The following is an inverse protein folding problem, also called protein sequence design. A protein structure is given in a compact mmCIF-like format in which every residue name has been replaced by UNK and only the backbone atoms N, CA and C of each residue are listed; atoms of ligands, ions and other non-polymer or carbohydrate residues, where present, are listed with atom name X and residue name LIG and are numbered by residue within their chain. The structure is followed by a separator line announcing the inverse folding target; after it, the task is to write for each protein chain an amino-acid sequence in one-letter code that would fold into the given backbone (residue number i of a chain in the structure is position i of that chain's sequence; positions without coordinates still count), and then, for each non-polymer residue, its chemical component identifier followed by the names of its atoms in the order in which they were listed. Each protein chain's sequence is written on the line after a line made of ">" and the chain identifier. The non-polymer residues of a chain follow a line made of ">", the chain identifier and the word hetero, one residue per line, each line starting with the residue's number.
data_IF_950339402810
#
_entry.id   IF_950339402810
#
_cell.length_a   1.000
_cell.length_b   1.000
_cell.length_c   1.000
_cell.angle_alpha   90.00
_cell.angle_beta   90.00
_cell.angle_gamma   90.00
#
_symmetry.space_group_name_H-M   'P 1'
#
loop_
_entity.id
_entity.type
_entity.pdbx_description
1 polymer ?
#
# COMPACT_ATOMS: atom_id res chain seq x y z
N UNK A 1 -4.59 -14.09 15.13
CA UNK A 1 -5.55 -13.11 14.75
C UNK A 1 -5.49 -12.18 13.71
N UNK A 2 -6.11 -12.95 12.45
CA UNK A 2 -6.62 -12.04 10.96
C UNK A 2 -7.25 -10.99 11.70
N UNK A 3 -6.59 -9.61 11.20
CA UNK A 3 -7.07 -8.32 10.87
C UNK A 3 -8.32 -8.66 10.13
N UNK A 4 -9.32 -8.31 9.85
CA UNK A 4 -10.74 -8.08 8.67
C UNK A 4 -10.40 -6.98 8.15
N UNK A 5 -10.46 -6.76 6.90
CA UNK A 5 -10.29 -5.65 6.15
C UNK A 5 -11.33 -4.31 6.53
N UNK A 6 -11.79 -4.57 7.29
CA UNK A 6 -13.05 -3.45 8.45
C UNK A 6 -11.96 -3.37 9.45
N UNK A 7 -11.13 -3.92 9.54
CA UNK A 7 -10.80 -3.25 11.13
C UNK A 7 -9.37 -1.88 11.25
N UNK A 8 -9.58 -1.26 10.16
CA UNK A 8 -8.37 -0.53 10.10
C UNK A 8 -9.37 0.71 9.67
N UNK A 9 -9.44 1.34 10.30
CA UNK A 9 -10.27 2.92 9.71
C UNK A 9 -9.37 3.63 8.92
N UNK A 10 -9.50 3.67 7.55
CA UNK A 10 -9.01 5.28 6.54
C UNK A 10 -9.39 6.35 7.11
N UNK A 11 -8.38 6.78 7.45
CA UNK A 11 -8.50 7.95 8.14
C UNK A 11 -8.34 9.09 7.02
N UNK A 12 -8.47 10.81 7.26
CA UNK A 12 -8.03 11.71 6.45
C UNK A 12 -6.48 11.24 5.98
N UNK A 13 -6.10 11.76 5.12
CA UNK A 13 -4.66 11.83 4.87
C UNK A 13 -3.98 12.90 5.74
N UNK A 14 -4.38 13.67 6.51
CA UNK A 14 -3.80 14.28 7.49
C UNK A 14 -3.25 13.46 8.96
N UNK A 15 -4.28 12.87 9.36
CA UNK A 15 -4.43 12.01 10.67
C UNK A 15 -3.48 10.48 10.35
N UNK A 16 -3.52 9.83 9.06
CA UNK A 16 -2.42 8.76 8.55
C UNK A 16 -0.57 9.47 9.37
N UNK A 17 -0.73 7.63 9.12
CA UNK A 17 0.72 7.68 9.88
C UNK A 17 1.79 6.67 9.01
N UNK A 18 0.12 6.09 8.55
CA UNK A 18 0.92 5.08 6.62
C UNK A 18 0.32 5.84 5.94
N UNK A 19 0.85 6.21 5.06
CA UNK A 19 0.18 6.68 3.53
C UNK A 19 0.73 5.39 2.74
N UNK A 20 -0.15 4.81 1.73
CA UNK A 20 0.02 4.08 0.58
C UNK A 20 -0.10 4.33 -1.02
N UNK A 21 0.80 4.94 -1.29
CA UNK A 21 0.85 5.49 -2.81
C UNK A 21 1.10 4.48 -3.70
N UNK A 22 -0.02 4.50 -4.63
CA UNK A 22 0.10 3.10 -5.81
C UNK A 22 0.25 4.12 -7.39
N UNK A 23 1.58 4.08 -7.56
CA UNK A 23 1.65 5.09 -8.59
C UNK A 23 2.43 4.35 -9.66
N UNK A 24 1.98 4.48 -10.84
CA UNK A 24 2.48 3.75 -12.31
C UNK A 24 1.34 3.26 -13.44
N UNK A 25 1.21 3.19 -14.27
CA UNK A 25 0.14 2.07 -14.91
C UNK A 25 0.09 0.24 -14.58
N UNK A 26 -1.15 0.69 -13.74
CA UNK A 26 -1.76 -0.58 -13.00
C UNK A 26 -2.70 -1.06 -14.35
N UNK A 27 -2.12 -2.22 -15.37
CA UNK A 27 -2.57 -2.76 -16.12
C UNK A 27 -3.47 -3.74 -16.04
N UNK A 28 -3.15 -4.22 -14.50
CA UNK A 28 -3.67 -5.12 -14.08
C UNK A 28 -3.90 -5.41 -12.57
N UNK A 29 -4.85 -5.60 -11.62
CA UNK A 29 -5.36 -5.20 -10.23
C UNK A 29 -3.77 -5.47 -9.30
N UNK A 30 -3.49 -5.13 -8.51
CA UNK A 30 -2.48 -5.31 -7.42
C UNK A 30 -2.76 -5.42 -6.33
N UNK A 31 -2.67 -6.26 -5.43
CA UNK A 31 -3.00 -6.77 -4.24
C UNK A 31 -1.74 -6.12 -3.11
N UNK A 32 -2.13 -5.40 -1.61
CA UNK A 32 -1.13 -4.50 -1.36
C UNK A 32 -1.64 -5.03 -0.09
N UNK A 33 -0.37 -6.21 0.51
CA UNK A 33 -0.63 -6.90 1.79
C UNK A 33 0.36 -5.90 2.62
N UNK A 34 -0.06 -5.19 3.89
CA UNK A 34 0.19 -4.16 5.11
C UNK A 34 0.72 -5.42 6.41
N UNK A 35 1.51 -5.66 6.92
CA UNK A 35 1.58 -6.11 7.80
C UNK A 35 2.41 -5.56 9.22
N UNK A 36 2.00 -5.62 9.99
CA UNK A 36 2.41 -5.22 11.31
C UNK A 36 2.74 -6.15 12.39
N UNK A 37 4.29 -6.17 12.48
CA UNK A 37 4.91 -7.95 13.07
C UNK A 37 4.36 -8.97 12.54
N UNK A 38 3.68 -9.79 13.16
CA UNK A 38 3.16 -11.34 12.54
C UNK A 38 1.35 -10.95 11.81
N UNK A 39 0.89 -9.79 12.59
CA UNK A 39 -0.80 -9.15 11.64
C UNK A 39 -0.62 -8.53 10.43
N UNK A 40 -1.56 -9.21 9.81
CA UNK A 40 -1.76 -8.72 8.48
C UNK A 40 -2.60 -7.26 8.85
N UNK A 41 -2.24 -6.58 8.62
CA UNK A 41 -3.18 -4.75 9.17
C UNK A 41 -4.22 -4.65 8.23
N UNK A 42 -3.58 -4.58 6.29
CA UNK A 42 -4.28 -4.52 5.51
C UNK A 42 -3.98 -5.24 4.38
N UNK A 43 -5.20 -6.04 3.71
CA UNK A 43 -5.15 -7.15 2.73
C UNK A 43 -6.10 -6.21 1.78
N UNK A 44 -5.76 -5.05 0.63
CA UNK A 44 -6.61 -4.93 -0.32
C UNK A 44 -6.44 -5.33 -1.47
N UNK A 45 -7.39 -5.08 -2.87
CA UNK A 45 -6.88 -5.36 -4.18
C UNK A 45 -7.42 -3.80 -4.57
N UNK A 46 -6.21 -3.66 -5.45
CA UNK A 46 -6.26 -2.14 -6.22
C UNK A 46 -6.66 -2.58 -7.46
N UNK A 47 -7.83 -1.31 -7.89
CA UNK A 47 -7.80 -2.19 -9.40
C UNK A 47 -7.23 -1.95 -10.25
N UNK A 48 -6.99 -2.37 -11.78
CA UNK A 48 -6.39 -1.87 -12.71
C UNK A 48 -7.12 0.03 -13.08
N UNK A 49 -6.06 0.50 -13.65
CA UNK A 49 -6.55 1.77 -13.72
C UNK A 49 -5.54 2.41 -15.34
N UNK A 50 -5.74 3.17 -15.71
CA UNK A 50 -5.21 3.37 -16.96
C UNK A 50 -3.68 4.28 -16.61
N UNK A 51 -2.78 4.21 -18.11
CA UNK A 51 -1.82 4.63 -17.90
C UNK A 51 -2.05 6.44 -17.58
N UNK A 52 -2.31 6.95 -16.14
CA UNK A 52 -1.39 8.00 -15.97
C UNK A 52 -0.18 8.76 -16.35
N UNK A 53 0.28 9.75 -17.35
CA UNK A 53 1.20 10.41 -17.80
C UNK A 53 1.23 11.32 -16.72
N UNK A 54 0.80 11.34 -15.45
CA UNK A 54 1.34 12.37 -14.49
C UNK A 54 1.95 11.38 -13.39
N UNK A 55 2.88 12.20 -12.61
CA UNK A 55 3.66 11.30 -11.30
C UNK A 55 2.44 11.37 -10.36
N UNK A 56 1.18 11.66 -10.62
CA UNK A 56 0.63 11.40 -8.90
C UNK A 56 -0.16 10.10 -9.03
N UNK A 57 -0.18 9.30 -7.93
CA UNK A 57 -0.57 8.13 -7.62
C UNK A 57 -1.88 8.55 -8.06
N UNK A 58 -2.43 6.87 -8.87
CA UNK A 58 -3.85 6.47 -9.12
C UNK A 58 -4.88 6.09 -7.78
N UNK A 59 -4.13 5.12 -7.01
CA UNK A 59 -4.53 5.44 -6.04
C UNK A 59 -3.86 5.97 -4.36
N UNK A 60 -4.44 6.12 -3.86
CA UNK A 60 -3.79 6.70 -2.05
C UNK A 60 -4.76 6.47 -1.04
N UNK A 61 -3.80 5.47 -0.11
CA UNK A 61 -4.74 5.00 0.87
C UNK A 61 -3.66 5.23 2.05
N UNK A 62 -4.75 5.64 3.11
CA UNK A 62 -4.42 6.45 4.56
C UNK A 62 -4.64 5.70 5.94
N UNK A 63 -3.77 5.28 6.48
CA UNK A 63 -4.07 4.35 7.39
C UNK A 63 -3.66 4.64 9.19
N UNK A 64 -4.12 4.83 10.03
CA UNK A 64 -3.74 5.15 10.98
C UNK A 64 -3.54 3.73 11.87
N UNK A 65 -1.97 3.48 12.25
CA UNK A 65 -1.90 2.06 12.71
C UNK A 65 -0.82 2.46 13.70
N UNK A 66 -0.97 1.09 14.69
CA UNK A 66 0.18 1.46 16.41
C UNK A 66 1.17 1.52 15.87
N UNK A 67 2.40 2.57 16.72
CA UNK A 67 3.73 2.51 16.40
C UNK A 67 4.68 1.28 16.67
N UNK A 68 5.01 1.08 15.58
CA UNK A 68 6.18 -0.48 15.31
C UNK A 68 6.83 -0.48 13.65
N UNK A 69 6.99 -1.53 13.68
CA UNK A 69 7.92 -1.45 12.50
C UNK A 69 6.79 -2.37 11.61
N UNK A 70 6.56 -2.05 10.43
CA UNK A 70 5.74 -2.30 9.23
C UNK A 70 6.31 -2.95 8.01
N UNK A 71 5.93 -3.86 7.02
CA UNK A 71 6.48 -4.57 6.22
C UNK A 71 4.88 -4.51 5.41
N UNK A 72 5.18 -3.79 3.95
CA UNK A 72 4.33 -3.24 3.14
C UNK A 72 4.74 -4.36 2.07
N UNK A 73 3.33 -4.99 0.98
CA UNK A 73 3.83 -6.33 0.03
C UNK A 73 3.36 -5.81 -1.00
N UNK A 74 3.65 -5.44 -1.93
CA UNK A 74 2.85 -5.04 -2.71
C UNK A 74 2.97 -6.76 -3.85
N UNK A 75 1.72 -7.42 -4.37
CA UNK A 75 1.71 -8.34 -5.54
C UNK A 75 0.92 -7.97 -6.55
N UNK A 76 1.24 -8.15 -7.92
CA UNK A 76 0.77 -7.89 -9.16
C UNK A 76 0.31 -9.13 -9.37
N UNK A 77 -0.85 -9.59 -10.27
CA UNK A 77 -1.42 -10.31 -10.98
C UNK A 77 -0.45 -11.44 -11.54
N UNK A 78 0.89 -10.95 -12.21
CA UNK A 78 1.96 -11.47 -12.82
C UNK A 78 2.88 -12.46 -11.51
N UNK A 79 2.06 -11.81 -10.58
CA UNK A 79 3.14 -12.70 -9.05
C UNK A 79 4.68 -12.07 -9.29
N UNK A 80 4.92 -10.35 -9.79
CA UNK A 80 5.92 -9.49 -9.41
C UNK A 80 5.26 -9.42 -7.82
N UNK A 81 6.60 -9.09 -6.75
CA UNK A 81 6.52 -9.24 -5.48
C UNK A 81 7.69 -7.63 -5.21
N UNK A 82 7.10 -6.45 -4.66
CA UNK A 82 7.33 -5.57 -3.90
C UNK A 82 7.52 -5.97 -2.37
N UNK A 83 8.46 -5.41 -1.83
CA UNK A 83 8.20 -5.12 -0.34
C UNK A 83 8.97 -3.92 0.36
N UNK A 84 8.63 -2.82 1.18
CA UNK A 84 9.19 -2.05 1.85
C UNK A 84 9.40 -2.22 3.60
N UNK A 85 10.02 -2.30 3.84
CA UNK A 85 9.75 -2.08 5.98
C UNK A 85 10.12 -0.55 6.10
N UNK A 86 9.15 -0.44 6.51
CA UNK A 86 8.66 1.31 7.85
C UNK A 86 8.30 0.89 8.54
N UNK A 87 9.48 2.07 9.60
CA UNK A 87 9.46 2.07 11.33
C UNK A 87 8.26 3.57 11.50
N UNK A 88 7.12 2.99 11.93
CA UNK A 88 5.89 3.80 12.28
C UNK A 88 5.63 4.70 13.58
N UNK A 89 6.00 5.66 13.57
CA UNK A 89 5.60 6.51 14.82
C UNK A 89 4.57 7.19 15.03
N UNK A 90 4.94 8.60 15.34
CA UNK A 90 3.51 9.76 15.26
C UNK A 90 3.78 10.60 14.19
N UNK A 91 5.24 10.31 13.15
CA UNK A 91 4.96 11.07 12.13
C UNK A 91 4.37 10.27 11.05
N UNK A 92 3.77 10.94 9.66
CA UNK A 92 3.58 10.52 8.55
C UNK A 92 4.30 9.58 7.87
N UNK A 93 4.07 8.57 7.44
CA UNK A 93 5.20 7.76 6.56
C UNK A 93 4.37 7.37 5.56
N UNK A 94 5.39 7.51 4.15
CA UNK A 94 4.89 7.19 3.11
C UNK A 94 5.34 6.01 2.00
N UNK A 95 4.92 5.20 1.68
CA UNK A 95 4.89 4.23 0.57
C UNK A 95 4.70 4.32 -0.37
N UNK A 96 5.74 4.57 -1.34
CA UNK A 96 5.17 4.31 -2.96
C UNK A 96 5.38 3.17 -3.30
N UNK A 97 3.94 2.10 -3.53
CA UNK A 97 4.30 1.16 -4.59
C UNK A 97 4.27 1.30 -5.67
N UNK A 98 5.61 1.07 -6.70
CA UNK A 98 5.19 1.29 -7.80
C UNK A 98 5.61 0.10 -8.68
N UNK A 99 4.23 -0.32 -9.46
CA UNK A 99 4.10 -1.28 -9.83
C UNK A 99 4.22 -1.08 -12.06
N UNK A 100 6.14 -1.58 -12.18
CA UNK A 100 6.60 -1.55 -13.40
C UNK A 100 6.43 -3.12 -13.98
N UNK A 101 5.36 -2.72 -14.74
CA UNK A 101 5.42 -3.34 -15.96
C UNK A 101 6.67 -3.69 -16.86
N UNK A 102 7.09 -5.01 -17.16
CA UNK A 102 8.15 -5.34 -17.36
C UNK A 102 8.93 -4.59 -17.91
N UNK A 103 10.71 -4.08 -17.86
CA UNK A 103 11.36 -3.69 -18.82
C UNK A 103 11.29 -4.98 -19.74
N UNK A 104 11.27 -4.14 -20.98
CA UNK A 104 11.13 -5.56 -22.55
C UNK A 104 12.84 -5.56 -22.33
#
# INVERSE_FOLDING_TARGET
>A
MVVRPSDLDQVRRGEANLVVDVSSSLHRPVRVTVTAGSAVALDVEVPAAERNRSNNPVHSYNYRLPAGRVTVVGRSGDGQRGAARVDLGNDPRWVVVMVQDGFR
#
